data_IF_254215881918
#
_entry.id   IF_254215881918
#
_cell.length_a   1.000
_cell.length_b   1.000
_cell.length_c   1.000
_cell.angle_alpha   90.00
_cell.angle_beta   90.00
_cell.angle_gamma   90.00
#
_symmetry.space_group_name_H-M   'P 1'
#
loop_
_entity.id
_entity.type
_entity.pdbx_description
1 polymer ?
#
# COMPACT_ATOMS: atom_id res chain seq x y z
N UNK A 1 20.77 -8.65 17.86
CA UNK A 1 19.44 -8.47 16.87
C UNK A 1 20.36 -8.44 15.44
N UNK A 2 20.55 -10.16 14.65
CA UNK A 2 21.01 -9.99 13.60
C UNK A 2 20.75 -8.66 12.33
N UNK A 3 21.59 -8.29 11.75
CA UNK A 3 21.21 -7.03 10.79
C UNK A 3 21.34 -8.05 9.40
N UNK A 4 20.30 -8.30 9.14
CA UNK A 4 20.10 -8.72 8.16
C UNK A 4 20.62 -7.76 6.84
N UNK A 5 21.87 -8.52 6.23
CA UNK A 5 22.26 -7.62 5.16
C UNK A 5 21.71 -7.60 3.96
N UNK A 6 21.45 -6.72 3.11
CA UNK A 6 20.59 -6.91 1.79
C UNK A 6 21.39 -7.97 0.71
N UNK A 7 22.76 -7.80 0.75
CA UNK A 7 23.69 -8.76 0.45
C UNK A 7 23.57 -10.12 -0.09
N UNK A 8 22.91 -10.88 1.45
CA UNK A 8 22.35 -12.08 1.21
C UNK A 8 21.30 -12.62 0.06
N UNK A 9 20.57 -11.09 -0.54
CA UNK A 9 19.61 -11.65 -1.62
C UNK A 9 20.06 -11.12 -2.95
N UNK A 10 20.77 -10.62 -3.24
CA UNK A 10 21.88 -10.52 -4.34
C UNK A 10 22.38 -12.45 -5.11
N UNK A 11 21.73 -11.75 -6.57
CA UNK A 11 21.74 -13.26 -7.64
C UNK A 11 20.99 -14.03 -7.36
N UNK A 12 19.96 -13.96 -6.18
CA UNK A 12 18.58 -15.00 -5.68
C UNK A 12 17.78 -14.69 -6.87
N UNK A 13 16.56 -15.57 -6.86
CA UNK A 13 15.24 -16.06 -7.86
C UNK A 13 14.36 -15.25 -6.82
N UNK A 14 13.10 -14.58 -6.86
CA UNK A 14 12.21 -14.48 -6.16
C UNK A 14 11.50 -14.51 -4.99
N UNK A 15 11.49 -16.00 -5.34
CA UNK A 15 11.10 -16.74 -4.16
C UNK A 15 12.31 -17.29 -3.49
N UNK A 16 13.37 -17.55 -3.69
CA UNK A 16 14.49 -17.91 -2.49
C UNK A 16 14.26 -16.95 -1.92
N UNK A 17 14.61 -15.15 -2.35
CA UNK A 17 14.62 -14.05 -1.51
C UNK A 17 13.60 -14.03 -0.51
N UNK A 18 11.96 -14.53 -0.73
CA UNK A 18 10.91 -14.33 0.46
C UNK A 18 11.09 -15.85 0.98
N UNK A 19 11.55 -16.47 0.72
CA UNK A 19 12.01 -17.75 1.73
C UNK A 19 12.67 -17.18 2.76
N UNK A 20 13.86 -16.79 2.64
CA UNK A 20 15.03 -16.20 3.17
C UNK A 20 14.55 -15.17 4.32
N UNK A 21 13.77 -14.39 3.32
CA UNK A 21 12.94 -12.94 4.53
C UNK A 21 12.29 -13.70 5.21
N UNK A 22 11.34 -14.32 4.77
CA UNK A 22 10.50 -15.14 6.19
C UNK A 22 11.15 -15.94 7.35
N UNK A 23 11.89 -16.66 6.61
CA UNK A 23 12.92 -17.13 7.66
C UNK A 23 13.29 -16.39 8.93
N UNK A 24 13.87 -15.23 8.13
CA UNK A 24 14.73 -13.86 9.11
C UNK A 24 13.61 -13.85 10.01
N UNK A 25 12.20 -13.79 10.43
CA UNK A 25 11.29 -13.61 11.15
C UNK A 25 10.88 -12.13 11.63
N UNK A 26 11.89 -11.08 11.18
CA UNK A 26 11.40 -9.76 10.62
C UNK A 26 10.04 -9.27 10.02
N UNK A 27 9.58 -10.14 9.37
CA UNK A 27 8.38 -9.69 8.40
C UNK A 27 7.00 -10.23 9.78
N UNK A 28 7.98 -11.06 10.48
CA UNK A 28 6.80 -11.58 12.05
C UNK A 28 6.41 -10.04 13.34
N UNK A 29 7.68 -9.79 12.94
CA UNK A 29 7.35 -8.00 13.72
C UNK A 29 6.98 -6.54 13.15
N UNK A 30 7.32 -7.05 11.80
CA UNK A 30 6.96 -5.58 11.52
C UNK A 30 5.93 -5.87 10.06
N UNK A 31 4.87 -4.67 10.12
CA UNK A 31 4.23 -5.06 9.27
C UNK A 31 4.51 -4.98 7.64
N UNK A 32 5.56 -3.97 7.53
CA UNK A 32 6.29 -3.16 6.14
C UNK A 32 7.57 -3.17 6.89
N UNK A 33 7.93 -3.45 6.15
CA UNK A 33 9.62 -3.81 5.78
C UNK A 33 10.32 -3.14 4.63
N UNK A 34 10.76 -1.91 4.64
CA UNK A 34 11.34 -1.41 3.37
C UNK A 34 12.83 -2.11 2.92
N UNK A 35 12.83 -2.33 1.67
CA UNK A 35 14.64 -2.36 0.99
C UNK A 35 15.67 -1.79 1.79
N UNK A 36 16.76 -2.51 1.92
CA UNK A 36 17.74 -2.30 2.58
C UNK A 36 18.59 -1.72 1.61
N UNK A 37 18.38 -1.90 0.32
CA UNK A 37 18.99 -1.40 -0.87
C UNK A 37 19.65 0.42 -1.15
N UNK A 38 20.80 0.35 -1.46
CA UNK A 38 20.76 1.97 -1.48
C UNK A 38 19.83 2.45 -2.95
N UNK A 39 20.18 1.36 -3.61
CA UNK A 39 19.18 1.62 -5.06
C UNK A 39 17.38 1.80 -5.06
N UNK A 40 17.23 0.95 -3.94
CA UNK A 40 15.50 1.19 -3.48
C UNK A 40 15.28 2.08 -2.64
N UNK A 41 16.30 2.95 -1.83
CA UNK A 41 15.89 4.15 -0.42
C UNK A 41 15.91 5.07 -1.89
N UNK A 42 16.87 5.50 -2.65
CA UNK A 42 17.06 6.13 -3.84
C UNK A 42 15.64 6.34 -4.63
N UNK A 43 15.26 4.83 -5.29
CA UNK A 43 13.85 4.95 -6.11
C UNK A 43 12.47 5.20 -4.94
N UNK A 44 12.68 4.91 -3.89
CA UNK A 44 11.55 4.98 -3.27
C UNK A 44 11.54 6.88 -2.67
N UNK A 45 12.59 7.31 -2.84
CA UNK A 45 12.59 9.02 -2.48
C UNK A 45 12.51 9.52 -3.60
N UNK A 46 13.08 9.08 -5.04
CA UNK A 46 12.43 9.49 -6.36
C UNK A 46 11.18 9.45 -6.46
N UNK A 47 10.25 7.58 -5.84
CA UNK A 47 9.23 7.91 -6.07
C UNK A 47 8.45 8.68 -5.33
N UNK A 48 8.67 9.25 -4.39
CA UNK A 48 7.82 10.62 -3.67
C UNK A 48 8.02 11.55 -3.88
N UNK A 49 9.07 12.34 -4.97
CA UNK A 49 9.02 13.18 -5.57
C UNK A 49 8.44 12.86 -6.62
N UNK A 50 8.18 12.36 -7.63
CA UNK A 50 7.33 11.85 -8.74
C UNK A 50 6.35 11.77 -8.02
N UNK A 51 5.78 11.76 -7.02
CA UNK A 51 4.68 11.73 -6.46
C UNK A 51 4.05 13.36 -6.52
N UNK A 52 4.63 13.75 -5.68
CA UNK A 52 4.31 15.23 -5.48
C UNK A 52 4.67 16.17 -6.35
N UNK A 53 5.12 15.96 -7.62
CA UNK A 53 5.52 16.50 -9.06
C UNK A 53 4.18 16.49 -9.15
N UNK A 54 3.30 15.20 -9.54
CA UNK A 54 2.52 14.76 -10.31
C UNK A 54 1.43 15.80 -9.39
N UNK A 55 1.28 15.18 -8.54
CA UNK A 55 -0.02 15.62 -7.32
C UNK A 55 -0.30 17.37 -6.86
N UNK A 56 1.19 18.54 -7.82
CA UNK A 56 0.87 19.46 -8.25
C UNK A 56 0.14 20.06 -9.36
N UNK A 57 0.34 19.16 -10.30
CA UNK A 57 -0.58 19.04 -11.43
C UNK A 57 -1.80 19.24 -11.59
N UNK A 58 -1.88 17.81 -10.79
CA UNK A 58 -3.21 16.85 -10.74
C UNK A 58 -3.72 16.97 -8.96
N UNK A 59 -4.42 17.39 -8.77
CA UNK A 59 -4.43 17.93 -7.01
C UNK A 59 -5.48 16.48 -6.86
N UNK A 60 -6.64 16.00 -7.72
CA UNK A 60 -7.20 15.17 -7.63
C UNK A 60 -6.42 13.67 -7.49
N UNK A 61 -5.09 13.76 -7.47
CA UNK A 61 -4.44 12.71 -7.19
C UNK A 61 -4.22 12.67 -5.59
N UNK A 62 -4.45 11.39 -4.87
CA UNK A 62 -4.98 10.96 -3.36
C UNK A 62 -3.84 10.67 -2.77
N UNK A 63 -2.98 9.50 -3.35
CA UNK A 63 -1.57 8.55 -2.87
C UNK A 63 -1.33 7.77 -3.83
N UNK A 64 0.01 7.07 -3.60
CA UNK A 64 0.56 5.99 -3.91
C UNK A 64 0.54 5.27 -3.45
N UNK A 65 -0.60 4.23 -3.21
CA UNK A 65 -0.14 3.15 -2.06
C UNK A 65 0.79 1.65 -2.64
N UNK A 66 1.88 1.33 -2.28
CA UNK A 66 2.30 0.33 -2.40
C UNK A 66 2.55 -0.72 -1.72
N UNK A 67 2.64 -1.72 -2.71
CA UNK A 67 2.85 -3.38 -1.79
C UNK A 67 3.48 -4.35 -2.81
N UNK A 68 3.42 -5.46 -2.50
CA UNK A 68 4.62 -6.42 -3.50
C UNK A 68 5.83 -6.82 -2.41
N UNK A 69 7.21 -7.23 -3.49
CA UNK A 69 8.34 -7.39 -2.92
C UNK A 69 8.91 -6.00 -1.90
N UNK A 70 8.38 -4.95 -2.25
CA UNK A 70 9.05 -3.57 -2.13
C UNK A 70 8.71 -3.55 -0.11
N UNK A 71 7.95 -3.54 -0.01
CA UNK A 71 6.78 -3.53 1.37
C UNK A 71 7.29 -4.23 2.22
N UNK A 72 7.92 -5.49 1.66
CA UNK A 72 8.60 -6.97 2.52
C UNK A 72 9.86 -7.35 2.82
N UNK A 73 10.77 -5.86 1.81
CA UNK A 73 12.07 -6.13 2.72
C UNK A 73 12.93 -6.68 1.40
N UNK A 74 12.75 -7.24 0.32
CA UNK A 74 13.38 -8.62 -0.02
C UNK A 74 13.49 -8.19 -1.89
N UNK A 75 12.93 -7.03 -2.18
CA UNK A 75 12.85 -5.72 -3.59
C UNK A 75 14.45 -5.58 -3.59
N UNK A 76 15.40 -6.10 -4.80
CA UNK A 76 16.54 -5.94 -5.58
C UNK A 76 16.16 -5.20 -7.00
N UNK A 77 17.16 -4.36 -7.47
CA UNK A 77 17.38 -4.09 -8.93
C UNK A 77 16.58 -4.56 -9.75
N UNK A 78 16.12 -6.00 -9.77
CA UNK A 78 15.09 -6.16 -10.55
C UNK A 78 13.98 -6.49 -10.50
N UNK A 79 13.30 -5.94 -9.38
CA UNK A 79 11.75 -6.02 -8.87
C UNK A 79 11.52 -4.97 -9.61
N UNK A 80 9.89 -5.01 -9.66
CA UNK A 80 8.98 -4.25 -10.09
C UNK A 80 8.48 -3.08 -9.03
N UNK A 81 7.72 -2.01 -9.02
CA UNK A 81 7.14 -1.14 -8.52
C UNK A 81 5.89 -1.80 -8.33
N UNK A 82 5.36 -1.70 -7.85
CA UNK A 82 3.84 -2.08 -7.06
C UNK A 82 2.85 -1.17 -6.56
N UNK A 83 1.62 -0.79 -7.33
CA UNK A 83 1.09 0.25 -6.31
C UNK A 83 -0.43 0.53 -7.18
N UNK A 84 -1.07 0.78 -5.95
CA UNK A 84 -2.38 1.63 -6.05
C UNK A 84 -2.22 3.49 -6.50
N UNK A 85 -2.21 4.05 -7.23
CA UNK A 85 -2.49 4.82 -7.38
C UNK A 85 -4.26 5.72 -7.36
N UNK A 86 -4.10 6.18 -6.29
CA UNK A 86 -5.79 6.62 -5.49
C UNK A 86 -5.92 7.62 -6.19
N UNK A 87 -7.11 8.40 -7.01
CA UNK A 87 -7.61 9.29 -7.24
C UNK A 87 -8.95 9.45 -6.63
N UNK A 88 -9.02 11.05 -6.65
CA UNK A 88 -10.38 11.55 -5.88
C UNK A 88 -11.42 11.64 -7.38
N UNK A 89 -11.99 10.75 -7.35
CA UNK A 89 -12.92 10.68 -8.67
C UNK A 89 -14.12 12.07 -8.59
N UNK A 90 -14.00 12.31 -7.26
CA UNK A 90 -15.55 13.77 -7.32
C UNK A 90 -14.78 14.97 -7.67
N UNK A 91 -13.33 14.96 -7.65
CA UNK A 91 -12.52 16.07 -8.38
C UNK A 91 -12.19 15.54 -10.00
N UNK A 92 -11.92 14.46 -10.22
CA UNK A 92 -11.48 14.20 -11.86
C UNK A 92 -12.32 15.20 -13.11
N UNK A 93 -11.53 15.78 -14.22
CA UNK A 93 -12.36 16.24 -15.18
C UNK A 93 -13.33 15.15 -15.80
N UNK A 94 -14.21 15.79 -16.34
CA UNK A 94 -15.11 15.07 -17.15
C UNK A 94 -14.97 14.33 -18.52
N UNK A 95 -13.61 14.60 -18.28
CA UNK A 95 -13.32 13.35 -19.23
C UNK A 95 -11.84 12.79 -19.58
N UNK A 96 -11.48 12.64 -18.37
CA UNK A 96 -10.47 11.81 -17.86
C UNK A 96 -10.95 10.15 -17.98
N UNK A 97 -10.21 9.65 -18.02
CA UNK A 97 -10.04 7.83 -18.23
C UNK A 97 -9.10 7.47 -17.37
N UNK A 98 -9.50 6.46 -16.93
CA UNK A 98 -8.72 5.12 -15.99
C UNK A 98 -7.02 5.51 -16.87
N UNK A 99 -7.58 5.47 -17.94
CA UNK A 99 -6.14 4.58 -18.92
C UNK A 99 -5.25 6.04 -18.72
N UNK A 100 -5.84 7.26 -18.85
CA UNK A 100 -4.63 8.31 -19.21
C UNK A 100 -4.21 8.83 -17.94
N UNK A 101 -5.06 8.22 -16.72
CA UNK A 101 -4.23 8.50 -15.24
C UNK A 101 -2.80 7.51 -15.35
N UNK A 102 -3.25 6.27 -15.84
CA UNK A 102 -2.53 5.19 -15.91
C UNK A 102 -1.12 5.26 -16.65
N UNK A 103 -1.52 5.60 -17.65
CA UNK A 103 -0.72 6.10 -18.49
C UNK A 103 0.49 7.47 -18.51
N UNK A 104 -0.15 8.30 -18.01
CA UNK A 104 0.37 9.58 -17.37
C UNK A 104 1.63 9.08 -16.14
N UNK A 105 0.92 8.53 -14.67
CA UNK A 105 1.82 7.99 -13.75
C UNK A 105 2.67 7.39 -13.97
N UNK A 106 2.79 6.40 -15.11
CA UNK A 106 3.97 5.16 -15.80
C UNK A 106 4.33 6.43 -16.72
N UNK A 107 4.34 6.87 -17.33
CA UNK A 107 5.04 7.96 -18.04
C UNK A 107 6.31 8.76 -16.70
N UNK A 108 5.74 9.54 -16.08
CA UNK A 108 6.18 10.04 -14.80
C UNK A 108 7.24 8.92 -14.05
N UNK A 109 6.81 8.09 -13.65
CA UNK A 109 7.35 7.12 -12.69
C UNK A 109 8.48 6.42 -13.77
N UNK A 110 8.45 6.05 -14.93
CA UNK A 110 9.63 5.55 -15.84
C UNK A 110 10.66 6.69 -15.93
N UNK A 111 10.00 8.13 -16.68
CA UNK A 111 11.36 9.14 -16.56
C UNK A 111 12.27 9.33 -15.27
N UNK A 112 11.66 9.28 -14.59
CA UNK A 112 12.32 9.52 -13.19
C UNK A 112 12.81 8.07 -12.46
N UNK A 113 12.77 7.20 -12.48
CA UNK A 113 12.86 5.92 -12.24
C UNK A 113 13.96 5.49 -13.20
N UNK A 114 14.01 5.46 -14.27
CA UNK A 114 14.64 4.87 -15.27
C UNK A 114 14.51 3.51 -15.74
N UNK A 115 12.74 3.65 -15.68
CA UNK A 115 12.97 1.76 -15.49
C UNK A 115 11.98 1.51 -16.56
N UNK A 116 12.36 0.33 -16.80
CA UNK A 116 11.26 -0.36 -17.97
C UNK A 116 9.82 -0.55 -17.97
N UNK A 117 9.34 -0.36 -19.02
CA UNK A 117 7.55 0.03 -18.86
C UNK A 117 7.23 -1.55 -17.92
N UNK A 118 7.70 -2.80 -18.37
CA UNK A 118 7.56 -4.17 -17.27
C UNK A 118 7.89 -3.77 -16.01
N UNK A 119 8.83 -3.05 -15.56
CA UNK A 119 8.62 -3.20 -13.83
C UNK A 119 7.84 -1.63 -13.42
N UNK A 120 6.81 -1.43 -14.03
CA UNK A 120 5.50 -0.44 -13.79
C UNK A 120 4.56 -0.92 -13.88
N UNK A 121 4.18 -1.29 -15.08
CA UNK A 121 2.85 -1.73 -15.08
C UNK A 121 2.39 -2.32 -14.16
N UNK A 122 2.07 -2.73 -13.34
CA UNK A 122 1.33 -2.93 -12.29
C UNK A 122 1.35 -1.97 -11.44
N UNK A 123 1.47 -0.38 -11.50
CA UNK A 123 0.80 0.41 -11.10
C UNK A 123 -0.20 0.85 -11.27
N UNK A 124 -1.63 0.82 -11.05
CA UNK A 124 -2.95 0.62 -11.68
C UNK A 124 -4.01 2.17 -11.30
N UNK A 125 -4.44 2.94 -11.57
CA UNK A 125 -5.39 3.93 -10.77
C UNK A 125 -6.55 3.24 -10.22
N UNK A 126 -6.78 3.66 -8.94
CA UNK A 126 -8.18 3.66 -8.43
C UNK A 126 -8.85 4.79 -8.34
N UNK A 127 -9.96 4.51 -8.51
CA UNK A 127 -11.16 5.77 -8.45
C UNK A 127 -11.75 5.58 -7.07
N UNK A 128 -11.99 6.56 -6.36
CA UNK A 128 -12.37 6.79 -5.29
C UNK A 128 -13.84 7.88 -5.13
N UNK A 129 -15.42 7.38 -5.16
CA UNK A 129 -15.84 8.35 -4.82
C UNK A 129 -16.44 8.48 -3.47
N UNK A 130 -16.70 9.48 -2.71
CA UNK A 130 -16.92 9.26 -1.45
C UNK A 130 -18.50 8.07 -1.10
N UNK A 131 -19.26 8.69 -1.77
CA UNK A 131 -20.70 8.09 -1.58
C UNK A 131 -20.63 6.34 -2.11
N UNK A 132 -19.59 5.83 -2.65
CA UNK A 132 -19.61 4.48 -3.03
C UNK A 132 -18.58 3.92 -1.85
N UNK A 133 -17.82 4.53 -0.90
CA UNK A 133 -16.91 4.16 -0.60
C UNK A 133 -18.29 3.92 1.61
N UNK A 134 -19.38 5.26 1.13
CA UNK A 134 -20.09 4.80 1.97
C UNK A 134 -20.99 3.50 2.03
N UNK A 135 -21.58 3.30 0.67
CA UNK A 135 -22.47 2.29 0.07
C UNK A 135 -21.44 0.58 0.23
N UNK A 136 -20.39 1.14 0.06
CA UNK A 136 -19.45 -0.06 0.65
C UNK A 136 -19.32 -0.32 1.87
N UNK A 137 -19.34 0.17 2.77
CA UNK A 137 -19.19 0.26 4.06
C UNK A 137 -20.95 -0.91 4.50
N UNK A 138 -21.64 0.23 4.52
CA UNK A 138 -22.98 -0.57 4.58
C UNK A 138 -23.55 -1.77 4.10
N UNK A 139 -23.29 -1.97 2.95
CA UNK A 139 -23.40 -3.58 2.21
C UNK A 139 -22.10 -4.37 2.71
N UNK A 140 -21.42 -4.14 3.46
CA UNK A 140 -20.48 -4.98 4.35
C UNK A 140 -19.12 -5.56 2.96
N UNK A 141 -19.58 -4.57 2.10
CA UNK A 141 -18.47 -4.96 1.17
C UNK A 141 -16.77 -4.36 1.09
N UNK A 142 -16.17 -4.92 1.53
CA UNK A 142 -14.79 -4.85 2.48
C UNK A 142 -13.73 -4.78 1.32
N UNK A 143 -14.13 -5.68 0.17
CA UNK A 143 -12.88 -5.84 -0.66
C UNK A 143 -11.94 -5.18 -1.32
N UNK A 144 -12.41 -3.99 -2.06
CA UNK A 144 -11.73 -2.95 -2.36
C UNK A 144 -11.32 -1.61 -1.44
N UNK A 145 -11.96 -1.73 -0.54
CA UNK A 145 -11.17 -0.73 0.84
C UNK A 145 -10.08 -1.33 1.58
N UNK A 146 -9.75 -2.68 1.17
CA UNK A 146 -8.53 -2.90 1.34
C UNK A 146 -7.64 -1.91 0.95
N UNK A 147 -7.55 -1.69 -0.29
CA UNK A 147 -6.41 -0.71 -1.29
C UNK A 147 -6.21 0.85 0.03
N UNK A 148 -7.14 1.30 0.47
CA UNK A 148 -7.19 2.67 1.14
C UNK A 148 -6.00 2.65 2.54
N UNK A 149 -6.06 0.71 2.92
CA UNK A 149 -5.40 0.99 4.02
C UNK A 149 -4.01 0.26 3.98
N UNK A 150 -3.50 0.11 2.55
CA UNK A 150 -1.76 -0.34 2.39
C UNK A 150 -0.72 0.92 3.09
N UNK A 151 0.30 0.49 2.81
CA UNK A 151 1.26 1.42 2.94
C UNK A 151 1.10 2.83 1.38
N UNK A 152 1.15 3.95 2.06
CA UNK A 152 1.18 5.03 0.87
C UNK A 152 1.89 6.31 0.85
N UNK A 153 2.48 6.71 0.08
CA UNK A 153 3.16 8.14 -0.44
C UNK A 153 2.00 9.06 -0.69
N UNK A 154 1.80 9.81 0.23
CA UNK A 154 0.77 11.19 -0.16
C UNK A 154 0.00 10.95 1.87
N UNK A 155 -0.64 11.85 2.39
CA UNK A 155 -1.14 11.67 3.25
C UNK A 155 -3.07 11.92 3.23
N UNK A 156 -3.14 12.43 2.28
CA UNK A 156 -5.00 13.00 1.41
C UNK A 156 -5.70 11.66 1.56
N UNK A 157 -5.06 10.28 1.76
CA UNK A 157 -6.12 9.12 1.64
C UNK A 157 -6.37 9.32 3.01
N UNK A 158 -6.04 9.43 3.96
CA UNK A 158 -6.70 9.75 5.27
C UNK A 158 -8.03 10.20 5.28
N UNK A 159 -8.44 10.96 4.36
CA UNK A 159 -9.53 11.52 4.23
C UNK A 159 -10.56 10.43 4.22
N UNK A 160 -10.18 9.34 2.98
CA UNK A 160 -10.85 8.26 2.69
C UNK A 160 -11.20 7.14 3.62
N UNK A 161 -9.93 7.24 4.46
CA UNK A 161 -9.64 6.69 5.54
C UNK A 161 -10.37 6.39 6.80
N UNK A 162 -10.86 8.23 6.88
CA UNK A 162 -12.00 8.40 7.54
C UNK A 162 -12.94 8.46 7.51
N UNK A 163 -14.08 8.37 6.38
CA UNK A 163 -15.48 8.46 5.41
C UNK A 163 -15.34 6.70 6.29
N UNK A 164 -14.57 5.50 6.09
CA UNK A 164 -14.77 4.12 6.52
C UNK A 164 -14.49 4.12 8.14
N UNK A 165 -13.89 4.85 8.60
CA UNK A 165 -14.12 4.69 10.41
C UNK A 165 -15.49 5.27 10.76
N UNK A 166 -15.66 6.97 10.20
CA UNK A 166 -17.00 7.69 10.60
C UNK A 166 -18.41 6.79 9.89
N UNK A 167 -18.42 5.96 9.40
CA UNK A 167 -18.99 4.86 8.78
C UNK A 167 -19.44 3.81 9.60
N UNK A 168 -18.14 2.94 9.95
CA UNK A 168 -18.03 1.70 10.38
C UNK A 168 -18.41 2.20 12.09
N UNK A 169 -18.11 3.25 12.65
CA UNK A 169 -18.31 3.41 13.63
C UNK A 169 -19.98 3.77 14.00
N UNK A 170 -20.80 4.49 13.08
CA UNK A 170 -22.05 4.59 13.26
C UNK A 170 -23.05 3.24 13.34
N UNK A 171 -22.51 2.02 12.60
CA UNK A 171 -23.25 0.94 12.65
C UNK A 171 -22.99 0.21 13.94
N UNK A 172 -22.27 0.54 15.02
CA UNK A 172 -21.70 0.12 16.15
C UNK A 172 -21.17 -1.69 16.04
N UNK A 173 -21.52 -2.64 17.16
CA UNK A 173 -21.11 -4.05 16.60
C UNK A 173 -20.96 -4.28 15.44
N UNK A 174 -22.03 -4.05 14.72
CA UNK A 174 -21.74 -4.39 13.48
C UNK A 174 -21.18 -4.01 12.55
N UNK A 175 -20.09 -2.61 12.57
CA UNK A 175 -18.81 -2.09 12.18
C UNK A 175 -17.64 -2.67 12.57
N UNK A 176 -17.70 -3.36 13.50
CA UNK A 176 -16.49 -3.84 14.55
C UNK A 176 -16.43 -5.09 13.65
N UNK A 177 -17.76 -5.66 13.58
CA UNK A 177 -17.54 -7.32 12.45
C UNK A 177 -16.60 -6.78 11.24
N UNK A 178 -17.77 -5.82 10.39
CA UNK A 178 -16.95 -5.29 9.33
C UNK A 178 -15.35 -5.00 8.93
N UNK A 179 -14.95 -4.25 10.08
CA UNK A 179 -13.87 -3.73 10.04
C UNK A 179 -12.61 -5.38 10.48
N UNK A 180 -13.22 -5.81 11.35
CA UNK A 180 -12.12 -7.22 11.52
C UNK A 180 -11.84 -8.17 9.85
N UNK A 181 -13.23 -7.66 8.96
CA UNK A 181 -13.30 -8.62 7.98
C UNK A 181 -12.13 -7.96 6.95
N UNK A 182 -12.35 -6.13 6.93
CA UNK A 182 -11.61 -5.79 6.35
C UNK A 182 -9.86 -5.86 6.63
N UNK A 183 -9.55 -6.07 7.90
CA UNK A 183 -8.20 -6.16 8.44
C UNK A 183 -7.85 -7.51 7.86
N UNK A 184 -8.63 -8.87 7.72
CA UNK A 184 -8.31 -9.97 7.86
C UNK A 184 -7.94 -9.86 6.36
N UNK A 185 -8.68 -9.51 5.66
CA UNK A 185 -8.51 -9.38 3.99
C UNK A 185 -7.02 -8.44 3.71
N UNK A 186 -7.08 -7.16 4.89
CA UNK A 186 -5.89 -6.74 4.41
C UNK A 186 -4.30 -7.48 4.57
N UNK A 187 -4.52 -8.31 5.88
CA UNK A 187 -3.65 -9.24 6.06
C UNK A 187 -2.97 -10.37 5.10
N UNK A 188 -4.11 -10.67 4.70
CA UNK A 188 -4.10 -11.89 3.64
C UNK A 188 -3.53 -11.29 2.37
N UNK A 189 -3.89 -10.36 2.13
CA UNK A 189 -3.27 -9.63 0.31
C UNK A 189 -1.42 -9.38 0.98
N UNK A 190 -1.51 -8.42 2.16
CA UNK A 190 -0.21 -7.89 2.16
C UNK A 190 0.58 -9.22 2.97
N UNK A 191 -0.14 -10.34 2.62
CA UNK A 191 1.21 -11.65 3.45
C UNK A 191 0.80 -12.52 2.01
N UNK A 192 0.72 -12.33 1.28
CA UNK A 192 0.18 -12.94 -0.24
C UNK A 192 2.04 -13.34 -0.49
N UNK A 193 1.80 -14.68 -0.92
CA UNK A 193 3.12 -15.27 -1.43
C UNK A 193 3.81 -15.77 0.21
N UNK A 194 3.62 -15.60 1.05
CA UNK A 194 4.57 -16.31 2.57
C UNK A 194 3.28 -17.51 2.62
N UNK A 195 3.81 -18.65 3.53
CA UNK A 195 3.20 -19.68 4.17
C UNK A 195 2.03 -19.58 4.86
N UNK A 196 1.27 -20.29 5.66
CA UNK A 196 0.08 -20.17 5.97
C UNK A 196 0.42 -20.10 7.26
N UNK A 197 1.73 -20.43 8.24
CA UNK A 197 2.05 -20.23 9.13
C UNK A 197 2.68 -18.55 9.29
N UNK A 198 3.07 -18.23 9.04
CA UNK A 198 3.75 -16.66 8.69
C UNK A 198 2.47 -15.83 8.36
N UNK A 199 1.83 -15.85 7.17
CA UNK A 199 0.49 -15.38 7.49
C UNK A 199 -0.54 -15.12 8.62
N UNK A 200 -0.54 -16.50 9.65
CA UNK A 200 -1.29 -16.40 10.59
C UNK A 200 -0.53 -15.41 12.06
N UNK A 201 0.60 -15.47 11.80
CA UNK A 201 1.78 -14.71 12.55
C UNK A 201 1.80 -13.26 12.29
N UNK A 202 1.62 -12.78 10.86
CA UNK A 202 1.46 -11.58 10.21
C UNK A 202 -0.18 -10.88 11.15
N UNK A 203 -0.80 -11.58 11.21
CA UNK A 203 -2.55 -11.06 11.48
C UNK A 203 -2.34 -10.45 12.64
N UNK A 204 -1.59 -10.40 13.79
CA UNK A 204 -1.29 -9.97 15.25
C UNK A 204 -0.72 -8.40 15.08
N UNK A 205 -0.16 -8.37 13.90
CA UNK A 205 0.10 -6.96 13.10
C UNK A 205 -0.85 -5.97 12.82
N UNK A 206 -2.17 -6.36 13.06
CA UNK A 206 -2.94 -5.64 12.10
C UNK A 206 -3.60 -5.33 13.42
N UNK A 207 -4.43 -3.90 13.40
CA UNK A 207 -5.14 -3.34 14.56
C UNK A 207 -6.99 -4.15 14.76
N UNK A 208 -7.00 -4.82 16.22
CA UNK A 208 -7.88 -5.72 16.49
C UNK A 208 -9.27 -5.13 16.41
N UNK A 209 -9.51 -3.51 16.60
CA UNK A 209 -11.30 -3.18 16.74
C UNK A 209 -10.82 -1.62 15.75
N UNK A 210 -12.19 -0.84 15.92
CA UNK A 210 -11.95 0.21 15.04
C UNK A 210 -11.02 1.24 15.84
N UNK A 211 -11.34 0.89 16.80
CA UNK A 211 -10.46 2.20 17.86
C UNK A 211 -9.07 2.30 17.48
N UNK A 212 -8.53 0.80 17.62
CA UNK A 212 -7.11 0.99 17.33
C UNK A 212 -6.50 1.03 15.98
N UNK A 213 -7.59 0.63 14.92
CA UNK A 213 -7.69 1.23 13.81
C UNK A 213 -7.23 2.71 13.50
N UNK A 214 -8.26 3.71 13.94
CA UNK A 214 -8.51 5.06 13.66
C UNK A 214 -6.92 5.69 14.35
N UNK A 215 -6.21 5.30 15.57
CA UNK A 215 -5.36 5.11 15.58
C UNK A 215 -4.55 5.05 15.38
N UNK A 216 -4.28 3.84 14.40
CA UNK A 216 -3.03 3.33 13.56
C UNK A 216 -3.08 4.40 12.72
N UNK A 217 -3.85 4.82 11.72
CA UNK A 217 -4.15 4.82 10.85
C UNK A 217 -4.10 6.16 10.14
N UNK A 218 -4.83 6.72 10.99
CA UNK A 218 -5.27 8.40 11.01
C UNK A 218 -4.41 9.33 11.63
N UNK A 219 -3.33 8.86 13.04
CA UNK A 219 -2.85 9.48 13.95
C UNK A 219 -1.06 8.98 13.27
N UNK A 220 -1.24 8.38 12.41
CA UNK A 220 0.44 7.88 12.01
C UNK A 220 0.83 6.73 12.99
N UNK A 221 1.96 6.15 12.41
CA UNK A 221 2.91 5.57 12.68
C UNK A 221 4.03 6.29 13.04
N UNK A 222 4.93 6.22 13.99
CA UNK A 222 6.15 6.76 14.85
C UNK A 222 6.70 6.74 13.29
N UNK A 223 7.56 7.82 12.97
CA UNK A 223 8.55 8.05 11.71
C UNK A 223 9.24 6.95 10.85
N UNK A 224 8.46 5.72 10.40
CA UNK A 224 9.23 4.54 9.70
C UNK A 224 9.68 4.93 8.35
N UNK A 225 9.17 5.61 7.99
CA UNK A 225 9.57 6.22 6.34
C UNK A 225 10.06 7.43 6.11
N UNK A 226 10.89 8.28 7.23
CA UNK A 226 11.66 9.50 7.06
C UNK A 226 13.30 8.61 6.92
#
# INVERSE_FOLDING_TARGET
>A
MEKHSYEQYVGKEKNERRELMSASGALDRRRFLLSRSLEWKERIKKLQEVFYEIKQDHPEVVSLSLFGSLTKGYANEESDVDGWLNIDNDKTPKNSSPEQYQNMIISHIKHALNLDYKKIEHVVPVFWQKEEIIHMCKHKDVGDLVKLFTLSIGRDINNYRKIVFDELEKEGLDGEIVWISLMDKLALFESGGLDGAAQRKRRKLYPRNLAEGRKYFLQGLPDEIS
#
